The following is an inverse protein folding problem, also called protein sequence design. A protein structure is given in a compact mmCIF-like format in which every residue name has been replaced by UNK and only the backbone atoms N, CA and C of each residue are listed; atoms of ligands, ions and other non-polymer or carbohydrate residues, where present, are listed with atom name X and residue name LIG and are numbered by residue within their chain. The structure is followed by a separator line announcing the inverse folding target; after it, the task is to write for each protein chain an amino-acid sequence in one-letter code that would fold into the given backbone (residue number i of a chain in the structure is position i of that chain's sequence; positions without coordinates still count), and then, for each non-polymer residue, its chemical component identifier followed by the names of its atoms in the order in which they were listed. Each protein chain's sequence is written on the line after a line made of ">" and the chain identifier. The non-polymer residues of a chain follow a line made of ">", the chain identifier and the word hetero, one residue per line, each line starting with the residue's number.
data_IF_537517653179
#
_entry.id   IF_537517653179
#
_cell.length_a   1.000
_cell.length_b   1.000
_cell.length_c   1.000
_cell.angle_alpha   90.00
_cell.angle_beta   90.00
_cell.angle_gamma   90.00
#
_symmetry.space_group_name_H-M   'P 1'
#
loop_
_entity.id
_entity.type
_entity.pdbx_description
1 polymer ?
#
# COMPACT_ATOMS: atom_id res chain seq x y z
N UNK A 1 -3.97 5.70 -7.00
CA UNK A 1 -2.85 4.85 -7.30
C UNK A 1 -2.22 6.29 -8.05
N UNK A 2 -1.16 6.13 -8.72
CA UNK A 2 -0.15 7.55 -9.15
C UNK A 2 -0.79 7.25 -10.54
N UNK A 3 -0.30 8.73 -11.23
CA UNK A 3 -0.52 9.04 -12.73
C UNK A 3 0.07 8.29 -13.33
N UNK A 4 0.28 7.70 -14.90
CA UNK A 4 0.77 7.01 -15.06
C UNK A 4 2.63 7.95 -15.95
N UNK A 5 2.12 9.17 -16.09
CA UNK A 5 3.39 9.98 -16.36
C UNK A 5 4.39 10.17 -15.13
N UNK A 6 3.83 10.01 -14.01
CA UNK A 6 4.84 10.15 -12.88
C UNK A 6 5.10 9.33 -12.42
N UNK A 7 5.39 8.02 -13.30
CA UNK A 7 5.78 6.30 -12.99
C UNK A 7 6.68 6.33 -14.38
N UNK A 8 6.60 6.84 -15.33
CA UNK A 8 7.92 7.02 -16.04
C UNK A 8 8.52 7.74 -15.60
N UNK A 9 8.29 9.12 -14.90
CA UNK A 9 9.22 10.00 -14.79
C UNK A 9 10.04 9.04 -13.36
N UNK A 10 9.55 8.55 -12.70
CA UNK A 10 10.20 7.79 -11.33
C UNK A 10 11.34 6.77 -12.20
N UNK A 11 10.82 6.16 -13.20
CA UNK A 11 12.10 4.86 -14.11
C UNK A 11 12.67 5.34 -14.69
N UNK A 12 12.18 6.66 -15.02
CA UNK A 12 13.78 7.39 -16.03
C UNK A 12 14.53 8.01 -14.64
N UNK A 13 14.29 8.34 -13.80
CA UNK A 13 15.61 9.05 -12.56
C UNK A 13 16.07 7.74 -11.93
N UNK A 14 15.27 6.63 -12.24
CA UNK A 14 16.14 5.13 -11.89
C UNK A 14 17.39 4.93 -12.80
N UNK A 15 16.54 5.01 -14.04
CA UNK A 15 17.69 4.78 -14.96
C UNK A 15 19.37 5.62 -15.19
N UNK A 16 18.98 7.29 -15.39
CA UNK A 16 20.01 7.95 -14.96
C UNK A 16 20.83 7.85 -13.48
N UNK A 17 19.95 7.63 -12.60
CA UNK A 17 20.62 7.07 -11.23
C UNK A 17 21.74 5.94 -11.42
N UNK A 18 21.23 4.69 -12.54
CA UNK A 18 22.40 3.71 -12.34
C UNK A 18 23.30 4.08 -13.56
N UNK A 19 23.10 5.24 -14.51
CA UNK A 19 24.36 5.37 -15.57
C UNK A 19 25.04 6.14 -15.13
N UNK A 20 24.60 7.42 -14.32
CA UNK A 20 25.39 8.72 -14.22
C UNK A 20 25.63 9.22 -12.94
N UNK A 21 24.72 8.57 -12.08
CA UNK A 21 24.17 9.41 -10.72
C UNK A 21 22.95 10.56 -10.64
N UNK A 22 22.66 10.67 -9.73
CA UNK A 22 21.69 11.84 -9.51
C UNK A 22 22.13 13.09 -9.65
N UNK A 23 21.55 14.04 -9.88
CA UNK A 23 22.18 15.14 -8.77
C UNK A 23 20.83 15.36 -7.60
N UNK A 24 21.39 16.27 -7.03
CA UNK A 24 20.82 16.85 -5.62
C UNK A 24 18.97 17.48 -6.18
N UNK A 25 18.81 18.19 -7.14
CA UNK A 25 17.73 18.26 -7.48
C UNK A 25 17.20 17.38 -8.03
N UNK A 26 17.42 16.13 -8.69
CA UNK A 26 16.48 15.17 -9.48
C UNK A 26 16.46 14.14 -8.02
N UNK A 27 17.45 14.17 -7.00
CA UNK A 27 17.03 13.28 -5.96
C UNK A 27 16.12 13.85 -5.03
N UNK A 28 16.08 14.36 -5.14
CA UNK A 28 14.54 15.36 -3.92
C UNK A 28 13.43 15.11 -5.24
N UNK A 29 13.16 15.67 -5.95
CA UNK A 29 12.72 14.98 -6.88
C UNK A 29 11.48 13.51 -7.11
N UNK A 30 12.92 12.60 -7.26
CA UNK A 30 12.35 10.97 -7.10
C UNK A 30 12.41 10.65 -5.43
N UNK A 31 12.89 11.68 -4.32
CA UNK A 31 11.94 11.10 -2.90
C UNK A 31 10.61 11.96 -3.07
N UNK A 32 10.27 12.99 -3.47
CA UNK A 32 9.35 13.11 -3.48
C UNK A 32 7.78 12.64 -4.23
N UNK A 33 8.34 11.40 -5.19
CA UNK A 33 7.65 10.88 -6.50
C UNK A 33 7.48 9.83 -5.40
N UNK A 34 8.69 9.38 -5.47
CA UNK A 34 8.34 7.56 -4.79
C UNK A 34 7.42 7.94 -3.13
N UNK A 35 7.70 9.24 -2.31
CA UNK A 35 6.53 9.18 -1.08
C UNK A 35 5.20 9.65 -1.73
N UNK A 36 4.89 10.12 -3.21
CA UNK A 36 3.77 10.32 -3.21
C UNK A 36 3.28 8.86 -3.61
N UNK A 37 3.61 7.75 -4.46
CA UNK A 37 3.84 6.61 -5.04
C UNK A 37 3.28 5.72 -3.75
N UNK A 38 3.75 5.78 -3.08
CA UNK A 38 4.01 4.72 -1.68
C UNK A 38 2.95 5.33 -0.88
N UNK A 39 2.62 6.02 -0.80
CA UNK A 39 1.57 6.48 0.08
C UNK A 39 -0.11 6.43 -0.79
N UNK A 40 -0.04 6.65 -2.06
CA UNK A 40 -0.69 5.55 -2.71
C UNK A 40 -1.45 4.46 -2.88
N UNK A 41 -0.45 3.94 -2.86
CA UNK A 41 -0.12 2.21 -2.92
C UNK A 41 -0.30 1.81 -1.67
N UNK A 42 0.16 2.14 -0.07
CA UNK A 42 -0.23 2.13 1.24
C UNK A 42 -1.92 1.99 1.39
N UNK A 43 -2.59 3.16 0.63
CA UNK A 43 -4.18 2.97 0.74
C UNK A 43 -4.75 2.15 0.04
N UNK A 44 -3.92 1.99 -1.59
CA UNK A 44 -4.92 0.56 -2.04
C UNK A 44 -4.95 -0.85 -1.75
N UNK A 45 -3.57 -1.34 -0.59
CA UNK A 45 -3.01 -2.39 -0.20
C UNK A 45 -3.64 -2.46 1.13
N UNK A 46 -4.14 -1.37 1.99
CA UNK A 46 -4.90 -0.72 2.89
C UNK A 46 -6.10 -1.94 3.08
N UNK A 47 -6.60 -1.03 1.89
CA UNK A 47 -8.15 -1.66 1.30
C UNK A 47 -8.65 -2.97 1.11
N UNK A 48 -7.60 -3.66 0.39
CA UNK A 48 -7.20 -4.61 0.31
C UNK A 48 -7.32 -5.59 1.35
N UNK A 49 -6.22 -5.64 2.13
CA UNK A 49 -6.12 -6.28 3.50
C UNK A 49 -7.09 -5.79 4.41
N UNK A 50 -7.57 -5.05 4.69
CA UNK A 50 -9.44 -4.91 5.25
C UNK A 50 -10.78 -5.46 4.81
N UNK A 51 -10.67 -6.05 3.43
CA UNK A 51 -11.30 -6.77 3.14
C UNK A 51 -11.07 -8.43 2.69
N UNK A 52 -9.59 -9.04 3.41
CA UNK A 52 -9.67 -10.48 3.46
C UNK A 52 -9.35 -10.61 5.07
N UNK A 53 -9.98 -12.27 4.76
CA UNK A 53 -10.27 -13.31 6.17
C UNK A 53 -8.86 -13.38 6.20
N UNK A 54 -8.01 -14.28 6.68
CA UNK A 54 -6.70 -14.82 7.29
C UNK A 54 -7.30 -16.21 7.79
N UNK A 55 -7.57 -17.54 6.99
CA UNK A 55 -7.76 -18.80 7.52
C UNK A 55 -6.34 -19.37 7.59
N UNK A 56 -6.24 -20.29 8.44
CA UNK A 56 -5.23 -21.58 8.76
C UNK A 56 -5.53 -22.71 7.77
N UNK A 57 -4.62 -23.56 7.43
CA UNK A 57 -4.92 -24.52 7.11
C UNK A 57 -5.68 -25.32 7.47
N UNK A 58 -5.93 -25.38 9.00
CA UNK A 58 -7.01 -26.01 9.62
C UNK A 58 -8.43 -25.36 9.82
N UNK A 59 -8.35 -24.76 9.28
CA UNK A 59 -9.84 -23.83 9.05
C UNK A 59 -9.86 -22.70 9.67
N UNK A 60 -8.89 -22.54 10.79
CA UNK A 60 -9.26 -21.52 12.18
C UNK A 60 -9.40 -19.69 11.38
N UNK A 61 -10.30 -19.02 11.69
CA UNK A 61 -9.93 -17.84 11.36
C UNK A 61 -8.78 -16.95 12.45
N UNK A 62 -7.48 -16.66 11.65
CA UNK A 62 -6.11 -15.87 12.35
C UNK A 62 -6.12 -15.03 11.74
N UNK A 63 -7.42 -14.00 11.42
CA UNK A 63 -7.13 -12.56 10.63
C UNK A 63 -6.51 -11.62 12.27
N UNK A 64 -5.62 -11.39 12.16
CA UNK A 64 -4.90 -10.13 13.44
C UNK A 64 -6.13 -9.40 14.03
N UNK A 65 -6.32 -9.29 15.47
CA UNK A 65 -7.56 -8.76 16.30
C UNK A 65 -7.28 -7.22 15.64
N UNK A 66 -6.37 -6.39 14.70
CA UNK A 66 -6.46 -5.30 14.43
C UNK A 66 -7.29 -5.00 13.35
N UNK A 67 -7.05 -5.69 12.58
CA UNK A 67 -7.92 -5.77 11.19
C UNK A 67 -9.11 -6.37 11.77
N UNK A 68 -9.49 -6.92 12.69
CA UNK A 68 -11.15 -7.24 13.09
C UNK A 68 -11.75 -6.20 13.29
N UNK A 69 -11.35 -5.52 14.46
CA UNK A 69 -11.33 -3.51 14.79
C UNK A 69 -11.67 -3.23 14.00
N UNK A 70 -10.70 -3.09 12.77
CA UNK A 70 -11.47 -1.95 11.51
C UNK A 70 -12.34 -2.18 10.81
N UNK A 71 -12.33 -3.61 9.99
CA UNK A 71 -13.58 -4.30 9.34
C UNK A 71 -14.78 -4.40 10.42
N UNK A 72 -14.97 -4.76 11.30
CA UNK A 72 -15.93 -4.12 12.65
C UNK A 72 -16.20 -2.53 12.45
N UNK A 73 -15.75 -1.46 12.57
CA UNK A 73 -15.83 -0.36 12.55
C UNK A 73 -16.40 0.12 11.42
N UNK A 74 -15.77 -0.53 10.08
CA UNK A 74 -16.42 -0.36 8.70
C UNK A 74 -17.71 -0.98 8.02
N UNK A 75 -17.98 -2.15 9.29
CA UNK A 75 -19.48 -2.70 9.02
C UNK A 75 -19.14 -3.66 7.64
N UNK A 76 -17.63 -4.20 7.66
CA UNK A 76 -17.30 -5.34 7.21
C UNK A 76 -17.61 -6.73 7.43
N UNK A 77 -17.90 -7.44 6.75
CA UNK A 77 -18.12 -9.12 6.98
C UNK A 77 -19.21 -9.45 8.09
N UNK A 78 -20.37 -8.56 8.37
CA UNK A 78 -21.62 -9.11 8.87
C UNK A 78 -20.88 -10.77 9.98
N UNK A 79 -19.79 -9.71 11.01
CA UNK A 79 -19.65 -10.30 12.12
C UNK A 79 -20.19 -10.78 13.30
N UNK A 80 -21.89 -10.82 13.13
CA UNK A 80 -22.70 -11.06 14.34
C UNK A 80 -22.09 -11.01 15.62
N UNK A 81 -22.36 -9.31 15.92
CA UNK A 81 -21.94 -9.65 17.53
C UNK A 81 -23.17 -10.35 18.34
N UNK A 82 -22.87 -11.60 18.42
CA UNK A 82 -23.09 -12.52 19.80
C UNK A 82 -22.45 -12.01 20.29
N UNK A 83 -22.62 -10.92 21.45
CA UNK A 83 -22.44 -11.15 22.79
C UNK A 83 -23.43 -11.89 23.97
#
# INVERSE_FOLDING_TARGET
>A
MLSPGKIERINELARIKKEKGLSEAEKKEQLELREEYLNAFRSGMRHHIEGMKIVDPEGNDVTPDKLKEIQKKKGLHNRENNF
#
